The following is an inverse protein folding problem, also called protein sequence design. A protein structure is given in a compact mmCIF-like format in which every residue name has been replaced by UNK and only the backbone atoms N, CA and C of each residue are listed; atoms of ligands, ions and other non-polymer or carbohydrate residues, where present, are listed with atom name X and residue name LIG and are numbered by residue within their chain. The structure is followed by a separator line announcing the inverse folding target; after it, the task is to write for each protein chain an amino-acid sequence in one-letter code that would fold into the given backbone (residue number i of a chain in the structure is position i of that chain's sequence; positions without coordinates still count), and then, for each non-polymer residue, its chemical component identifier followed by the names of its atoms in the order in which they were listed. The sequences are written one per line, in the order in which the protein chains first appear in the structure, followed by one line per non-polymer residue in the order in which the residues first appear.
data_IF_316797966080
#
_entry.id   IF_316797966080
#
_cell.length_a   1.000
_cell.length_b   1.000
_cell.length_c   1.000
_cell.angle_alpha   90.00
_cell.angle_beta   90.00
_cell.angle_gamma   90.00
#
_symmetry.space_group_name_H-M   'P 1'
#
loop_
_entity.id
_entity.type
_entity.pdbx_description
1 polymer ?
#
# COMPACT_ATOMS: atom_id res chain seq x y z
N UNK A 1 11.20 -0.70 8.92
CA UNK A 1 9.66 -1.39 9.37
C UNK A 1 8.53 -0.01 8.95
N UNK A 2 9.04 1.16 9.40
CA UNK A 2 7.74 1.83 8.87
C UNK A 2 6.87 1.70 7.59
N UNK A 3 7.66 1.09 6.46
CA UNK A 3 7.11 1.19 4.80
C UNK A 3 6.00 -0.06 5.31
N UNK A 4 6.40 -0.86 5.82
CA UNK A 4 5.28 -2.03 6.32
C UNK A 4 4.05 -1.99 7.15
N UNK A 5 4.69 -0.54 7.61
CA UNK A 5 3.06 0.16 8.83
C UNK A 5 2.41 0.39 7.92
N UNK A 6 3.12 1.40 6.71
CA UNK A 6 2.17 2.26 5.61
C UNK A 6 1.30 1.21 4.97
N UNK A 7 2.19 -0.24 4.55
CA UNK A 7 1.21 -1.42 3.35
C UNK A 7 -0.09 -1.77 4.14
N UNK A 8 0.45 -1.88 5.80
CA UNK A 8 -0.38 -2.70 6.87
C UNK A 8 -2.00 -1.69 6.27
N UNK A 9 -1.10 -0.44 6.72
CA UNK A 9 -2.52 0.89 7.01
C UNK A 9 -3.38 0.89 5.68
N UNK A 10 -2.59 1.04 4.83
CA UNK A 10 -3.30 1.41 3.23
C UNK A 10 -4.28 0.00 3.33
N UNK A 11 -3.93 -0.94 3.50
CA UNK A 11 -4.35 -2.90 3.31
C UNK A 11 -5.55 -2.54 4.11
N UNK A 12 -5.41 -2.54 5.91
CA UNK A 12 -6.58 -2.11 6.25
C UNK A 12 -7.94 -0.45 6.25
N UNK A 13 -7.74 -0.12 5.25
CA UNK A 13 -8.45 0.95 4.92
C UNK A 13 -8.38 2.02 5.76
N UNK A 14 -7.06 1.89 6.59
CA UNK A 14 -7.34 3.30 7.88
C UNK A 14 -6.12 4.41 7.55
N UNK A 15 -5.41 4.02 6.52
CA UNK A 15 -4.53 5.00 5.55
C UNK A 15 -5.00 4.89 4.53
N UNK A 16 -5.03 6.10 3.63
CA UNK A 16 -5.37 5.93 2.05
C UNK A 16 -4.19 6.35 1.09
N UNK A 17 -3.97 5.38 0.12
CA UNK A 17 -2.61 5.11 -0.23
C UNK A 17 -2.29 6.81 -1.19
N UNK A 18 -3.53 7.70 -1.07
CA UNK A 18 -2.73 9.06 -2.00
C UNK A 18 -1.76 9.72 -0.98
N UNK A 19 -2.09 9.55 0.49
CA UNK A 19 -1.02 10.57 1.43
C UNK A 19 -0.24 9.58 1.56
N UNK A 20 0.67 8.65 1.39
CA UNK A 20 1.54 8.63 1.53
C UNK A 20 2.95 8.84 0.45
N UNK A 21 3.85 9.11 1.23
CA UNK A 21 4.80 10.34 0.43
C UNK A 21 5.10 9.33 -0.76
N UNK A 22 5.37 10.79 -2.25
CA UNK A 22 5.81 9.86 -3.08
C UNK A 22 7.14 8.92 -3.32
N UNK A 23 8.24 9.28 -2.40
CA UNK A 23 9.56 8.73 -2.55
C UNK A 23 9.20 7.19 -1.76
N UNK A 24 8.28 7.00 -1.02
CA UNK A 24 7.56 5.81 -0.07
C UNK A 24 6.47 4.92 -0.93
N UNK A 25 6.00 5.65 -1.74
CA UNK A 25 4.58 5.22 -2.47
C UNK A 25 5.02 3.79 -3.68
N UNK A 26 6.29 3.73 -4.02
CA UNK A 26 6.99 2.36 -4.82
C UNK A 26 7.16 1.43 -4.15
N UNK A 27 7.89 1.59 -2.72
CA UNK A 27 8.38 0.59 -1.87
C UNK A 27 6.90 -0.07 -0.79
N UNK A 28 5.86 1.24 -0.53
CA UNK A 28 4.84 0.90 -0.05
C UNK A 28 4.37 -0.47 -1.27
N UNK A 29 3.86 0.02 -2.50
CA UNK A 29 3.51 -0.54 -3.36
C UNK A 29 3.80 -2.09 -3.47
N UNK A 30 4.79 -2.24 -3.22
CA UNK A 30 5.94 -3.70 -3.56
C UNK A 30 5.26 -4.35 -2.13
N UNK A 31 5.28 -3.41 -1.53
CA UNK A 31 5.20 -4.64 -0.15
C UNK A 31 3.38 -4.84 0.02
N UNK A 32 2.59 -3.83 -0.26
CA UNK A 32 1.45 -4.66 -0.51
C UNK A 32 1.67 -5.42 -1.03
N UNK A 33 1.83 -5.50 -2.84
CA UNK A 33 2.15 -6.84 -3.38
C UNK A 33 2.49 -8.08 -2.94
N UNK A 34 3.52 -7.40 -1.69
CA UNK A 34 4.20 -8.61 -1.35
C UNK A 34 3.13 -9.61 -0.05
N UNK A 35 2.43 -8.47 0.27
CA UNK A 35 1.28 -8.91 1.37
C UNK A 35 -0.19 -9.54 0.95
N UNK A 36 -0.39 -9.01 -0.65
CA UNK A 36 -1.44 -8.94 -0.71
C UNK A 36 -1.65 -9.88 -2.59
N UNK A 37 -1.27 -11.11 -1.93
CA UNK A 37 -0.93 -11.92 -3.19
C UNK A 37 -1.81 -11.57 -4.70
N UNK A 38 -2.88 -10.67 -5.00
CA UNK A 38 -3.94 -10.57 -5.44
C UNK A 38 -3.90 -9.25 -6.04
N UNK A 39 -3.01 -9.16 -7.38
CA UNK A 39 -3.19 -8.39 -8.43
C UNK A 39 -4.50 -6.95 -8.39
N UNK A 40 -6.04 -7.79 -8.42
CA UNK A 40 -7.04 -7.27 -8.52
C UNK A 40 -7.24 -6.34 -7.37
N UNK A 41 -7.16 -6.99 -5.53
CA UNK A 41 -6.59 -6.39 -4.56
C UNK A 41 -6.02 -4.70 -4.42
N UNK A 42 -4.79 -5.64 -4.86
CA UNK A 42 -3.69 -3.92 -4.88
C UNK A 42 -4.32 -3.22 -5.85
N UNK A 43 -4.78 -3.15 -6.95
CA UNK A 43 -5.27 -2.38 -8.41
C UNK A 43 -6.58 -1.39 -7.21
N UNK A 44 -7.61 -2.38 -6.36
CA UNK A 44 -8.32 -1.55 -5.72
C UNK A 44 -7.81 -0.81 -4.48
N UNK A 45 -7.23 -1.20 -3.64
CA UNK A 45 -6.24 -0.25 -2.51
C UNK A 45 -5.53 0.58 -3.37
N UNK A 46 -4.70 0.57 -4.47
CA UNK A 46 -4.00 1.94 -4.84
C UNK A 46 -4.67 2.55 -5.97
N UNK A 47 -5.68 2.18 -5.88
CA UNK A 47 -6.53 3.61 -6.49
C UNK A 47 -6.42 4.61 -5.75
N UNK A 48 -6.10 5.95 -6.62
CA UNK A 48 -5.51 7.54 -5.45
C UNK A 48 -7.08 7.86 -5.15
#
# INVERSE_FOLDING_TARGET
MMIKLYAVNVVAGTYPFAKVPKVLKAKVKQQIALMVEDDEILAELTKE
#
